data_IF_316973491525
#
_entry.id   IF_316973491525
#
_cell.length_a   1.000
_cell.length_b   1.000
_cell.length_c   1.000
_cell.angle_alpha   90.00
_cell.angle_beta   90.00
_cell.angle_gamma   90.00
#
_symmetry.space_group_name_H-M   'P 1'
#
loop_
_entity.id
_entity.type
_entity.pdbx_description
1 polymer ?
#
# COMPACT_ATOMS: atom_id res chain seq x y z
N UNK A 1 -8.59 28.88 26.09
CA UNK A 1 -7.62 29.54 24.68
C UNK A 1 -6.35 28.85 25.02
N UNK A 2 -6.05 27.50 25.76
CA UNK A 2 -4.63 27.05 25.47
C UNK A 2 -4.54 25.64 24.83
N UNK A 3 -5.30 24.61 24.25
CA UNK A 3 -5.34 23.21 23.85
C UNK A 3 -5.67 23.51 22.50
N UNK A 4 -6.20 24.89 22.05
CA UNK A 4 -5.92 25.26 20.57
C UNK A 4 -4.38 25.08 19.99
N UNK A 5 -3.74 25.80 20.53
CA UNK A 5 -2.31 26.23 20.27
C UNK A 5 -1.39 24.88 20.24
N UNK A 6 -1.76 24.04 21.05
CA UNK A 6 -0.32 22.88 20.79
C UNK A 6 -1.03 21.66 19.77
N UNK A 7 -2.36 21.81 19.68
CA UNK A 7 -2.55 21.26 18.06
C UNK A 7 -2.28 21.87 17.18
N UNK A 8 -2.58 23.08 16.77
CA UNK A 8 -1.49 23.76 15.94
C UNK A 8 0.19 23.91 16.15
N UNK A 9 0.91 22.98 16.94
CA UNK A 9 2.45 23.26 17.36
C UNK A 9 2.58 21.61 16.52
N UNK A 10 1.95 20.66 17.13
CA UNK A 10 2.07 19.26 16.46
C UNK A 10 1.83 18.82 14.55
N UNK A 11 1.18 20.14 14.19
CA UNK A 11 1.18 19.84 12.79
C UNK A 11 2.24 21.07 11.95
N UNK A 12 3.41 20.98 12.84
CA UNK A 12 4.52 22.54 12.03
C UNK A 12 5.61 21.35 12.23
N UNK A 13 6.40 20.28 11.94
CA UNK A 13 7.72 19.66 11.48
C UNK A 13 7.70 18.12 11.86
N UNK A 14 8.15 17.63 11.10
CA UNK A 14 8.47 16.76 10.00
C UNK A 14 7.31 15.47 9.69
N UNK A 15 6.39 15.42 9.63
CA UNK A 15 5.70 14.80 8.83
C UNK A 15 6.03 13.84 7.78
N UNK A 16 6.78 12.86 8.80
CA UNK A 16 6.83 11.48 8.04
C UNK A 16 6.32 10.40 8.71
N UNK A 17 6.19 10.33 10.06
CA UNK A 17 5.62 8.98 10.92
C UNK A 17 5.15 9.31 12.09
N UNK A 18 4.00 8.45 12.39
CA UNK A 18 3.34 8.53 13.53
C UNK A 18 1.77 9.40 13.88
N UNK A 19 1.48 9.50 12.43
CA UNK A 19 -0.08 10.43 12.83
C UNK A 19 -1.49 9.13 12.99
N UNK A 20 -1.57 9.71 14.06
CA UNK A 20 -2.77 8.45 13.90
C UNK A 20 -4.10 9.03 13.59
N UNK A 21 -4.64 8.19 12.75
CA UNK A 21 -5.66 8.27 11.99
C UNK A 21 -7.02 9.11 12.39
N UNK A 22 -7.00 9.92 11.11
CA UNK A 22 -7.76 10.72 11.39
C UNK A 22 -9.29 10.77 10.32
N UNK A 23 -9.98 10.54 10.64
CA UNK A 23 -10.97 10.01 9.47
C UNK A 23 -11.34 11.10 8.64
N UNK A 24 -11.04 12.65 9.20
CA UNK A 24 -11.71 13.74 8.28
C UNK A 24 -10.61 13.91 7.89
N UNK A 25 -9.08 14.08 8.03
CA UNK A 25 -8.17 14.39 6.98
C UNK A 25 -7.22 13.28 6.41
N UNK A 26 -7.79 12.25 6.58
CA UNK A 26 -7.11 10.96 6.04
C UNK A 26 -8.11 10.38 4.45
N UNK A 27 -8.97 10.74 4.65
CA UNK A 27 -10.05 10.32 4.00
C UNK A 27 -9.80 9.79 2.38
N UNK A 28 -9.02 10.84 1.92
CA UNK A 28 -8.35 11.01 0.31
C UNK A 28 -7.56 9.84 0.21
N UNK A 29 -6.27 9.71 1.02
CA UNK A 29 -5.84 8.69 1.35
C UNK A 29 -6.09 7.26 1.61
N UNK A 30 -7.20 7.40 2.66
CA UNK A 30 -8.00 5.73 2.33
C UNK A 30 -8.58 5.46 1.31
N UNK A 31 -8.92 6.27 0.22
CA UNK A 31 -9.56 5.94 -1.32
C UNK A 31 -8.32 5.37 -1.85
N UNK A 32 -7.05 6.64 -1.65
CA UNK A 32 -5.73 5.77 -2.45
C UNK A 32 -5.25 4.57 -1.71
N UNK A 33 -5.39 4.43 -0.54
CA UNK A 33 -5.16 3.02 -0.12
C UNK A 33 -6.17 1.49 -0.72
N UNK A 34 -7.36 1.88 -0.50
CA UNK A 34 -8.26 0.94 -1.19
C UNK A 34 -8.28 0.69 -2.96
N UNK A 35 -7.71 2.10 -3.51
CA UNK A 35 -7.59 1.71 -4.96
C UNK A 35 -6.54 0.98 -5.26
N UNK A 36 -5.03 0.94 -4.38
CA UNK A 36 -3.86 0.07 -4.30
C UNK A 36 -4.31 -1.82 -3.43
N UNK A 37 -4.93 -1.23 -3.04
CA UNK A 37 -5.75 -2.57 -2.77
C UNK A 37 -6.07 -3.73 -3.47
N UNK A 38 -6.73 -2.72 -4.84
CA UNK A 38 -7.05 -3.60 -5.91
C UNK A 38 -6.37 -3.63 -6.81
N UNK A 39 -5.12 -2.68 -7.29
CA UNK A 39 -4.13 -2.87 -7.58
C UNK A 39 -3.66 -4.30 -7.71
N UNK A 40 -3.38 -4.69 -6.20
CA UNK A 40 -2.61 -6.40 -5.84
C UNK A 40 -3.22 -7.23 -6.05
N UNK A 41 -5.05 -7.21 -6.13
CA UNK A 41 -5.69 -8.27 -7.33
C UNK A 41 -4.81 -8.58 -8.56
N UNK A 42 -5.21 -7.16 -9.68
CA UNK A 42 -4.40 -7.08 -10.81
C UNK A 42 -3.09 -7.93 -10.77
N UNK A 43 -2.01 -7.31 -10.10
CA UNK A 43 -1.09 -8.36 -10.10
C UNK A 43 -1.23 -9.95 -10.22
N UNK A 44 -2.10 -10.48 -9.11
CA UNK A 44 -2.58 -11.90 -8.50
C UNK A 44 -2.89 -12.24 -10.58
N UNK A 45 -3.83 -11.27 -11.51
CA UNK A 45 -3.95 -11.92 -12.74
C UNK A 45 -3.05 -12.02 -13.50
N UNK A 46 -2.08 -11.19 -13.62
CA UNK A 46 -0.90 -11.61 -13.97
C UNK A 46 -0.33 -12.78 -13.96
N UNK A 47 0.36 -13.17 -12.52
CA UNK A 47 0.29 -14.85 -12.47
C UNK A 47 -0.44 -15.65 -12.97
N UNK A 48 -1.44 -15.54 -13.06
CA UNK A 48 -2.49 -15.97 -13.43
C UNK A 48 -2.20 -16.65 -14.87
N UNK A 49 -2.39 -15.31 -15.70
CA UNK A 49 -1.89 -15.70 -17.07
C UNK A 49 -0.88 -16.11 -17.34
N UNK A 50 0.62 -16.21 -16.56
CA UNK A 50 1.77 -16.71 -16.59
C UNK A 50 1.42 -18.10 -16.85
N UNK A 51 0.55 -18.54 -15.69
CA UNK A 51 0.51 -20.01 -15.81
C UNK A 51 -0.34 -20.43 -16.70
N UNK A 52 -1.38 -19.87 -17.69
CA UNK A 52 -1.98 -20.32 -18.62
C UNK A 52 -1.08 -20.20 -19.75
N UNK A 53 -0.27 -19.37 -19.75
CA UNK A 53 0.83 -19.06 -20.90
C UNK A 53 1.99 -20.28 -20.99
N UNK A 54 1.96 -21.05 -19.28
CA UNK A 54 2.76 -22.74 -19.13
C UNK A 54 4.32 -21.76 -19.16
N UNK A 55 4.54 -20.14 -18.56
CA UNK A 55 6.04 -20.04 -18.30
C UNK A 55 6.29 -19.99 -16.54
N UNK A 56 6.42 -21.02 -16.29
CA UNK A 56 6.98 -21.66 -15.25
C UNK A 56 8.06 -21.40 -14.46
N UNK A 57 9.29 -20.52 -15.47
CA UNK A 57 10.31 -20.58 -14.95
C UNK A 57 10.40 -18.99 -14.54
N UNK A 58 9.44 -18.35 -14.79
CA UNK A 58 9.04 -16.87 -13.88
C UNK A 58 8.91 -17.30 -12.41
N UNK A 59 8.10 -18.50 -12.18
CA UNK A 59 7.17 -18.11 -11.10
C UNK A 59 8.09 -19.54 -10.05
N UNK A 60 8.90 -18.41 -9.43
CA UNK A 60 9.66 -19.38 -8.22
C UNK A 60 8.47 -19.19 -6.70
N UNK A 61 9.02 -20.28 -6.21
CA UNK A 61 8.47 -20.06 -4.93
C UNK A 61 8.01 -19.22 -4.10
N UNK A 62 9.02 -18.22 -3.64
CA UNK A 62 9.35 -16.99 -3.44
C UNK A 62 8.64 -15.79 -3.72
N UNK A 63 8.54 -15.63 -4.77
CA UNK A 63 7.14 -14.80 -5.88
C UNK A 63 5.68 -15.34 -5.16
N UNK A 64 5.66 -16.48 -5.20
CA UNK A 64 4.05 -16.98 -4.62
C UNK A 64 3.71 -16.69 -3.34
N UNK A 65 4.86 -16.91 -2.59
CA UNK A 65 4.64 -16.33 -1.28
C UNK A 65 4.67 -14.91 -0.98
N UNK A 66 5.41 -14.12 -1.62
CA UNK A 66 5.42 -13.07 -1.73
C UNK A 66 4.27 -11.62 -1.98
N UNK A 67 3.59 -12.68 -3.14
CA UNK A 67 2.18 -12.06 -3.70
C UNK A 67 1.46 -12.53 -2.61
N UNK A 68 1.18 -13.48 -2.15
CA UNK A 68 0.19 -13.87 -1.01
C UNK A 68 0.28 -13.18 0.26
N UNK A 69 1.41 -13.23 0.65
CA UNK A 69 1.59 -12.29 2.14
C UNK A 69 1.34 -11.03 1.84
N UNK A 70 1.82 -10.36 0.78
CA UNK A 70 1.33 -8.78 0.64
C UNK A 70 0.18 -9.03 0.41
N UNK A 71 -0.90 -9.16 -0.05
CA UNK A 71 -2.49 -9.32 -0.40
C UNK A 71 -3.15 -9.14 1.11
N UNK A 72 -2.46 -10.58 1.81
CA UNK A 72 -3.77 -10.84 2.92
C UNK A 72 -3.33 -9.39 4.18
N UNK A 73 -1.52 -8.99 4.23
CA UNK A 73 -1.49 -7.91 5.01
C UNK A 73 -2.02 -6.35 4.41
N UNK A 74 -2.28 -6.23 3.10
CA UNK A 74 -2.81 -5.41 2.82
C UNK A 74 -4.47 -5.31 2.86
N UNK A 75 -5.04 -5.91 2.88
CA UNK A 75 -6.37 -6.48 3.49
C UNK A 75 -7.05 -6.55 5.22
N UNK A 76 -5.35 -6.27 6.03
CA UNK A 76 -5.80 -6.31 6.80
C UNK A 76 -5.33 -4.91 7.25
N UNK A 77 -4.65 -4.00 6.70
CA UNK A 77 -4.81 -2.87 6.34
C UNK A 77 -5.64 -2.04 6.18
N UNK A 78 -6.19 -2.29 4.99
CA UNK A 78 -7.58 -1.51 4.83
C UNK A 78 -8.54 -1.53 5.68
N UNK A 79 -8.45 -3.18 6.45
CA UNK A 79 -9.63 -2.94 7.52
C UNK A 79 -9.92 -2.51 8.76
N UNK A 80 -8.10 -2.52 9.51
CA UNK A 80 -7.97 -2.14 11.06
C UNK A 80 -7.51 -0.25 10.37
N UNK A 81 -6.73 0.04 9.78
CA UNK A 81 -6.15 1.52 9.82
C UNK A 81 -5.59 1.55 8.66
N UNK A 82 -6.45 2.24 7.25
CA UNK A 82 -7.03 2.89 6.09
C UNK A 82 -6.27 4.00 5.86
N UNK A 83 -5.14 4.34 6.74
CA UNK A 83 -4.09 5.43 7.03
C UNK A 83 -3.34 5.45 7.64
N UNK A 84 -2.56 6.59 8.46
CA UNK A 84 -1.61 7.02 9.39
C UNK A 84 -0.50 6.57 8.02
N UNK A 85 0.74 5.93 8.89
CA UNK A 85 1.84 6.01 7.75
C UNK A 85 2.16 4.79 6.65
N UNK A 86 1.43 4.14 6.27
CA UNK A 86 1.56 3.04 5.66
C UNK A 86 1.38 3.39 4.31
N UNK A 87 1.51 4.65 4.30
CA UNK A 87 1.06 5.24 2.58
C UNK A 87 1.85 5.24 1.94
N UNK A 88 3.33 5.72 3.00
CA UNK A 88 4.68 5.67 2.52
C UNK A 88 5.33 4.14 1.82
N UNK A 89 5.02 3.00 2.82
CA UNK A 89 5.04 1.86 2.05
C UNK A 89 4.56 1.21 1.06
N UNK A 90 3.44 1.51 1.20
CA UNK A 90 2.47 1.78 -0.53
C UNK A 90 3.09 2.46 -1.50
N UNK A 91 3.36 3.79 -1.51
CA UNK A 91 4.14 4.70 -2.97
C UNK A 91 5.53 4.13 -3.43
N UNK A 92 5.91 3.13 -2.14
CA UNK A 92 7.17 2.59 -2.11
C UNK A 92 7.39 1.26 -3.39
N UNK A 93 6.40 0.58 -2.64
CA UNK A 93 5.97 -0.59 -3.39
C UNK A 93 5.39 0.13 -5.65
N UNK A 94 4.88 0.65 -5.15
CA UNK A 94 4.40 1.20 -6.39
C UNK A 94 5.26 2.03 -7.33
N UNK A 95 6.47 2.50 -6.58
CA UNK A 95 7.11 3.18 -7.46
C UNK A 95 8.40 1.86 -8.15
N UNK A 96 8.90 0.55 -7.42
CA UNK A 96 9.52 -0.70 -7.76
C UNK A 96 8.49 -1.25 -8.87
N UNK A 97 7.64 -1.54 -8.28
CA UNK A 97 6.35 -1.87 -9.13
C UNK A 97 6.43 -1.29 -10.80
N UNK A 98 6.11 -0.15 -10.88
CA UNK A 98 6.74 1.02 -12.12
C UNK A 98 7.94 0.35 -12.78
N UNK A 99 9.10 0.39 -11.77
CA UNK A 99 10.20 0.35 -12.45
C UNK A 99 10.73 -1.08 -12.92
N UNK A 100 9.89 -2.15 -12.18
CA UNK A 100 9.58 -3.51 -12.51
C UNK A 100 8.76 -3.80 -14.13
N UNK A 101 7.85 -3.09 -14.12
CA UNK A 101 7.02 -3.53 -15.52
C UNK A 101 7.92 -2.39 -16.23
N UNK A 102 8.58 -1.55 -16.50
CA UNK A 102 9.53 -0.78 -17.75
C UNK A 102 10.30 -1.48 -17.92
N UNK A 103 10.89 -2.51 -17.23
CA UNK A 103 11.74 -3.53 -17.93
C UNK A 103 11.29 -5.23 -18.04
N UNK A 104 10.34 -5.32 -17.60
CA UNK A 104 9.45 -6.43 -18.14
C UNK A 104 8.73 -6.48 -19.38
#
# INVERSE_FOLDING_TARGET
MGSTMVYYVYTRYPRLACLAFDPVRDKEIASTIYIFYLSKFYEFFDTYIMILKRNYNQITFLHVYHHISTCIIFWLVTKYSPGGDAWICVTLNCWVHVLMYTYY
#
